data_IF_266451312443
#
_entry.id   IF_266451312443
#
_cell.length_a   1.000
_cell.length_b   1.000
_cell.length_c   1.000
_cell.angle_alpha   90.00
_cell.angle_beta   90.00
_cell.angle_gamma   90.00
#
_symmetry.space_group_name_H-M   'P 1'
#
loop_
_entity.id
_entity.type
_entity.pdbx_description
1 polymer ?
#
# COMPACT_ATOMS: atom_id res chain seq x y z
N UNK A 1 15.24 -16.50 4.05
CA UNK A 1 14.18 -16.02 3.66
C UNK A 1 14.17 -14.80 5.73
N UNK A 2 13.93 -13.93 5.89
CA UNK A 2 13.69 -12.48 6.61
C UNK A 2 13.13 -13.19 7.93
N UNK A 3 14.03 -13.40 8.83
CA UNK A 3 13.01 -14.26 10.45
C UNK A 3 12.18 -12.60 11.04
N UNK A 4 13.55 -11.28 11.09
CA UNK A 4 12.60 -10.37 11.60
C UNK A 4 13.02 -9.06 10.64
N UNK A 5 11.53 -8.18 10.59
CA UNK A 5 11.58 -7.69 9.32
C UNK A 5 12.20 -6.30 10.09
N UNK A 6 12.68 -5.53 9.19
CA UNK A 6 13.56 -4.02 9.15
C UNK A 6 12.28 -3.17 10.35
N UNK A 7 12.86 -2.37 10.99
CA UNK A 7 12.32 -1.33 11.63
C UNK A 7 12.45 0.03 10.87
N UNK A 8 13.70 0.12 10.10
CA UNK A 8 14.28 1.34 9.89
C UNK A 8 15.02 1.25 8.67
N UNK A 9 14.67 2.45 7.44
CA UNK A 9 15.69 2.50 6.10
C UNK A 9 17.40 2.16 6.08
N UNK A 10 18.12 2.51 7.50
CA UNK A 10 18.78 2.33 7.72
C UNK A 10 19.33 1.00 7.98
N UNK A 11 18.39 -0.37 8.84
CA UNK A 11 18.58 -1.53 9.12
C UNK A 11 18.88 -2.29 7.52
N UNK A 12 17.83 -1.99 6.72
CA UNK A 12 17.67 -2.65 5.55
C UNK A 12 19.10 -1.75 4.44
N UNK A 13 19.19 -0.93 4.44
CA UNK A 13 20.80 -0.58 3.86
C UNK A 13 21.74 -1.43 4.57
N UNK A 14 21.70 -1.16 5.43
CA UNK A 14 22.83 -2.59 6.62
C UNK A 14 23.00 -3.44 6.09
N UNK A 15 22.19 -4.74 5.47
CA UNK A 15 21.76 -5.84 5.05
C UNK A 15 21.82 -5.85 3.52
N UNK A 16 22.24 -4.54 2.81
CA UNK A 16 22.19 -4.67 1.87
C UNK A 16 23.24 -5.46 0.84
N UNK A 17 24.42 -5.39 1.70
CA UNK A 17 25.74 -6.75 0.80
C UNK A 17 25.52 -8.00 1.18
N UNK A 18 24.53 -8.22 2.09
CA UNK A 18 24.19 -9.86 2.53
C UNK A 18 23.03 -10.36 1.53
N UNK A 19 22.44 -9.28 0.92
CA UNK A 19 21.16 -9.40 -0.17
C UNK A 19 21.55 -9.58 -1.62
N UNK A 20 23.00 -8.81 -1.34
CA UNK A 20 23.83 -8.94 -2.96
C UNK A 20 24.40 -9.98 -2.95
N UNK A 21 25.20 -10.42 -1.79
CA UNK A 21 25.93 -11.84 -2.21
C UNK A 21 25.02 -12.79 -2.21
N UNK A 22 23.44 -12.58 -2.20
CA UNK A 22 22.30 -13.79 -2.67
C UNK A 22 21.90 -13.49 -3.90
N UNK A 23 22.62 -12.51 -4.71
CA UNK A 23 21.53 -12.26 -5.51
C UNK A 23 20.32 -11.45 -5.17
N UNK A 24 19.61 -11.26 -4.17
CA UNK A 24 18.12 -10.85 -3.88
C UNK A 24 17.98 -9.30 -3.57
N UNK A 25 17.05 -8.62 -4.43
CA UNK A 25 16.82 -7.41 -4.09
C UNK A 25 16.59 -6.83 -2.80
N UNK A 26 16.81 -5.84 -1.86
CA UNK A 26 16.22 -5.83 -0.66
C UNK A 26 15.01 -5.50 -0.45
N UNK A 27 14.49 -4.69 -1.54
CA UNK A 27 12.84 -4.35 -1.37
C UNK A 27 12.42 -4.20 -3.24
N UNK A 28 11.03 -4.53 -3.06
CA UNK A 28 10.74 -3.98 -4.41
C UNK A 28 9.20 -3.53 -4.40
N UNK A 29 8.78 -2.71 -5.26
CA UNK A 29 7.39 -1.94 -5.28
C UNK A 29 7.26 -1.78 -6.97
N UNK A 30 6.08 -1.32 -7.28
CA UNK A 30 5.71 -0.23 -8.64
C UNK A 30 6.24 0.97 -8.35
N UNK A 31 8.03 0.94 -8.83
CA UNK A 31 8.69 1.97 -8.50
C UNK A 31 8.43 3.54 -9.12
N UNK A 32 7.71 3.44 -10.29
CA UNK A 32 7.28 4.37 -11.25
C UNK A 32 6.18 5.18 -10.63
N UNK A 33 5.14 4.07 -9.80
CA UNK A 33 4.34 4.82 -9.24
C UNK A 33 3.79 5.60 -8.16
N UNK A 34 3.53 6.43 -8.42
CA UNK A 34 3.50 7.93 -7.13
C UNK A 34 3.07 7.47 -5.65
N UNK A 35 1.95 6.60 -6.09
CA UNK A 35 1.15 6.66 -5.52
C UNK A 35 2.15 5.82 -4.36
N UNK A 36 3.13 4.84 -4.20
CA UNK A 36 4.08 4.31 -3.55
C UNK A 36 5.36 5.32 -3.17
N UNK A 37 5.63 6.16 -3.92
CA UNK A 37 6.56 7.60 -3.77
C UNK A 37 5.50 7.99 -2.39
N UNK A 38 4.15 8.12 -2.35
CA UNK A 38 3.89 9.23 -1.05
C UNK A 38 4.09 8.81 -0.02
N UNK A 39 4.56 7.43 0.93
CA UNK A 39 4.95 7.57 2.10
C UNK A 39 6.05 8.62 2.52
N UNK A 40 7.29 8.33 1.50
CA UNK A 40 8.43 8.96 1.32
C UNK A 40 8.31 10.16 1.57
N UNK A 41 7.44 10.73 0.91
CA UNK A 41 7.05 12.05 0.62
C UNK A 41 6.52 13.09 2.23
N UNK A 42 5.45 11.80 2.91
CA UNK A 42 5.06 12.42 3.68
C UNK A 42 6.01 12.45 4.84
N UNK A 43 6.93 11.10 4.82
CA UNK A 43 8.36 11.26 5.79
C UNK A 43 8.96 12.20 5.39
N UNK A 44 9.01 13.15 4.93
CA UNK A 44 9.69 14.21 4.32
C UNK A 44 9.01 16.03 4.83
N UNK A 45 8.02 15.48 5.06
CA UNK A 45 7.17 16.71 5.47
C UNK A 45 6.95 17.65 4.30
N UNK A 46 6.37 16.44 3.37
CA UNK A 46 6.18 17.07 1.68
C UNK A 46 4.71 16.89 1.13
N UNK A 47 4.05 17.65 0.50
CA UNK A 47 2.60 17.58 -0.23
C UNK A 47 2.45 18.38 -1.57
N UNK A 48 2.25 17.33 -2.34
CA UNK A 48 1.83 17.72 -3.86
C UNK A 48 0.89 19.01 -4.04
N UNK A 49 0.32 19.58 -3.43
CA UNK A 49 -0.29 20.43 -3.73
C UNK A 49 -0.27 21.49 -1.90
N UNK A 50 0.07 23.17 -2.50
CA UNK A 50 -0.45 23.99 -1.33
C UNK A 50 -1.40 25.18 -1.87
N UNK A 51 -2.00 25.71 -0.89
CA UNK A 51 -3.57 26.42 -1.35
C UNK A 51 -4.04 26.45 -2.73
N UNK A 52 -4.29 24.95 -2.82
CA UNK A 52 -5.13 24.47 -4.27
C UNK A 52 -3.89 24.78 -5.45
N UNK A 53 -2.99 24.66 -4.65
CA UNK A 53 -2.18 24.83 -6.51
C UNK A 53 -0.64 23.56 -6.15
N UNK A 54 -0.87 23.35 -7.10
CA UNK A 54 0.32 22.36 -7.11
C UNK A 54 1.70 23.25 -6.66
N UNK A 55 2.36 22.11 -6.03
CA UNK A 55 3.60 22.28 -4.85
C UNK A 55 4.49 21.23 -5.27
N UNK A 56 5.23 20.99 -6.55
CA UNK A 56 6.10 19.73 -6.52
C UNK A 56 7.65 20.42 -6.03
N UNK A 57 7.85 22.07 -5.92
CA UNK A 57 9.31 22.38 -5.55
C UNK A 57 9.78 22.55 -3.94
N UNK A 58 8.93 22.53 -3.38
CA UNK A 58 8.91 22.49 -1.76
C UNK A 58 10.11 21.47 -1.03
N UNK A 59 11.22 21.86 -0.16
CA UNK A 59 11.98 21.26 0.37
C UNK A 59 11.57 20.10 0.65
N UNK A 60 10.42 19.81 0.88
CA UNK A 60 9.67 18.54 1.17
C UNK A 60 10.09 17.07 0.36
N UNK A 61 9.55 17.85 -0.98
CA UNK A 61 9.30 17.19 -1.95
C UNK A 61 10.91 16.68 -2.93
N UNK A 62 11.90 17.38 -2.99
CA UNK A 62 13.19 17.53 -2.73
C UNK A 62 13.89 16.24 -2.09
N UNK A 63 13.76 16.96 -1.20
CA UNK A 63 14.32 15.86 -0.15
C UNK A 63 13.81 14.26 -0.48
N UNK A 64 12.69 14.24 -0.22
CA UNK A 64 11.77 12.76 -0.37
C UNK A 64 12.34 12.19 -2.27
N UNK A 65 11.91 13.03 -3.26
CA UNK A 65 12.67 12.52 -4.80
C UNK A 65 14.20 12.02 -4.82
N UNK A 66 15.33 13.20 -3.67
CA UNK A 66 16.68 13.02 -3.84
C UNK A 66 16.58 11.35 -3.24
N UNK A 67 15.96 11.40 -2.27
CA UNK A 67 15.92 9.74 -1.25
C UNK A 67 15.54 8.71 -2.34
N UNK A 68 14.32 8.87 -2.66
CA UNK A 68 13.33 7.79 -3.46
C UNK A 68 14.58 7.68 -4.67
N UNK A 69 15.12 8.66 -5.29
CA UNK A 69 15.80 8.12 -6.51
C UNK A 69 17.60 7.63 -5.84
N UNK A 70 18.01 8.20 -4.96
CA UNK A 70 19.28 7.38 -4.31
C UNK A 70 18.77 6.03 -4.36
N UNK A 71 17.20 5.12 -3.81
CA UNK A 71 17.21 3.81 -3.41
C UNK A 71 17.31 3.45 -4.77
N UNK A 72 17.59 3.16 -6.06
CA UNK A 72 17.45 2.78 -7.43
C UNK A 72 18.97 2.93 -7.87
N UNK A 73 19.82 4.03 -7.74
CA UNK A 73 21.16 4.33 -7.87
C UNK A 73 21.76 3.52 -6.75
N UNK A 74 21.32 3.25 -6.08
CA UNK A 74 22.38 1.83 -4.91
C UNK A 74 21.90 0.69 -5.24
N UNK A 75 21.01 0.07 -6.61
CA UNK A 75 20.75 -1.30 -6.39
C UNK A 75 19.37 -1.68 -5.09
N UNK A 76 18.84 -0.57 -4.48
CA UNK A 76 18.00 -1.13 -3.49
C UNK A 76 16.72 -1.67 -3.46
N UNK A 77 16.38 -1.30 -4.98
CA UNK A 77 14.93 -1.64 -5.64
C UNK A 77 15.76 -1.18 -7.24
N UNK A 78 14.99 -1.94 -8.07
CA UNK A 78 15.00 -2.13 -9.56
C UNK A 78 14.18 -1.23 -9.81
N UNK A 79 14.52 0.20 -10.74
CA UNK A 79 13.76 1.09 -11.36
C UNK A 79 12.88 0.74 -12.47
N UNK A 80 13.20 -0.87 -13.16
CA UNK A 80 12.38 -1.18 -14.11
C UNK A 80 11.59 -1.76 -13.88
N UNK A 81 11.51 -2.25 -12.70
CA UNK A 81 10.18 -3.24 -12.50
C UNK A 81 8.91 -2.35 -12.14
N UNK A 82 7.75 -2.86 -12.66
CA UNK A 82 6.36 -2.23 -12.48
C UNK A 82 5.87 -3.27 -11.83
N UNK A 83 4.60 -3.09 -11.23
CA UNK A 83 3.78 -3.54 -10.27
C UNK A 83 3.73 -5.03 -10.64
N UNK A 84 3.38 -5.90 -11.53
CA UNK A 84 3.47 -7.45 -11.90
C UNK A 84 5.08 -7.74 -11.83
N UNK A 85 5.86 -7.08 -12.34
CA UNK A 85 7.02 -7.92 -11.90
C UNK A 85 7.75 -7.78 -10.20
N UNK A 86 7.35 -6.55 -9.41
CA UNK A 86 7.80 -6.41 -8.41
C UNK A 86 7.15 -7.40 -7.57
N UNK A 87 5.53 -7.70 -7.95
CA UNK A 87 5.28 -8.96 -6.72
C UNK A 87 5.58 -10.22 -7.22
N UNK A 88 5.80 -10.19 -8.35
CA UNK A 88 5.67 -11.89 -8.99
C UNK A 88 7.63 -11.93 -8.49
N UNK A 89 8.54 -10.78 -8.06
CA UNK A 89 9.76 -10.76 -7.99
C UNK A 89 10.04 -11.21 -6.01
N UNK A 90 8.95 -10.97 -5.58
CA UNK A 90 8.95 -10.81 -4.54
C UNK A 90 8.71 -12.82 -3.99
N UNK A 91 7.13 -13.20 -4.49
CA UNK A 91 7.13 -14.23 -4.72
C UNK A 91 7.85 -15.12 -4.79
N UNK A 92 8.97 -15.33 -6.14
CA UNK A 92 9.52 -15.84 -6.02
C UNK A 92 10.67 -15.78 -5.63
N UNK A 93 11.09 -15.02 -4.33
CA UNK A 93 12.07 -14.90 -3.67
C UNK A 93 13.39 -14.05 -3.83
N UNK A 94 12.99 -13.56 -5.36
CA UNK A 94 14.07 -12.04 -5.81
C UNK A 94 14.18 -10.71 -5.00
N UNK A 95 12.97 -10.83 -4.32
CA UNK A 95 13.30 -9.47 -3.02
C UNK A 95 13.18 -10.27 -1.83
N UNK A 96 13.68 -9.82 -0.91
CA UNK A 96 13.56 -9.85 0.27
C UNK A 96 12.25 -9.09 1.43
N UNK A 97 12.20 -8.14 0.76
CA UNK A 97 10.54 -7.28 0.83
C UNK A 97 9.97 -6.67 0.18
N UNK A 98 8.41 -6.35 -0.09
CA UNK A 98 7.70 -5.71 -0.72
C UNK A 98 6.95 -4.68 0.25
N UNK A 99 6.58 -3.35 -0.90
CA UNK A 99 5.42 -2.53 -0.71
C UNK A 99 4.52 -2.80 -1.57
N UNK A 100 2.92 -3.15 -1.00
CA UNK A 100 1.80 -3.48 -1.62
C UNK A 100 0.90 -3.08 -0.98
N UNK A 101 -0.39 -2.79 -1.29
CA UNK A 101 -1.38 -3.19 -0.73
C UNK A 101 -2.18 -3.89 -0.22
N UNK A 102 -3.04 -3.99 0.68
CA UNK A 102 -3.90 -5.51 1.38
C UNK A 102 -5.03 -6.08 0.12
N UNK A 103 -5.16 -5.26 -1.19
CA UNK A 103 -5.49 -5.59 -2.19
C UNK A 103 -4.80 -7.18 -3.05
N UNK A 104 -3.68 -6.94 -2.51
CA UNK A 104 -2.95 -7.82 -3.07
C UNK A 104 -1.64 -9.27 -2.27
N UNK A 105 -2.55 -8.87 -0.60
CA UNK A 105 -2.29 -9.50 -0.21
C UNK A 105 -2.84 -11.43 0.04
N UNK A 106 -3.99 -11.51 -0.12
CA UNK A 106 -4.67 -12.58 -0.68
C UNK A 106 -3.90 -13.56 -1.55
N UNK A 107 -3.44 -13.03 -2.39
CA UNK A 107 -2.71 -13.61 -4.02
C UNK A 107 -1.68 -13.89 -3.62
N UNK A 108 -0.65 -12.98 -2.76
CA UNK A 108 0.64 -13.31 -2.03
C UNK A 108 0.51 -14.40 -1.21
N UNK A 109 -0.49 -14.74 -0.23
CA UNK A 109 -0.36 -15.28 0.68
C UNK A 109 -1.08 -16.99 0.06
N UNK A 110 -1.74 -16.82 -0.80
CA UNK A 110 -1.68 -18.26 -1.66
C UNK A 110 -0.50 -18.89 -1.83
N UNK A 111 0.29 -17.91 -2.82
CA UNK A 111 1.56 -18.30 -3.42
C UNK A 111 2.59 -19.07 -2.31
N UNK A 112 2.60 -18.04 -1.25
CA UNK A 112 3.74 -17.66 -0.29
C UNK A 112 3.51 -19.02 1.34
N UNK A 113 2.14 -19.16 1.23
CA UNK A 113 1.78 -19.86 2.33
C UNK A 113 2.35 -19.37 3.51
N UNK A 114 2.89 -19.48 4.82
CA UNK A 114 3.56 -19.36 5.93
C UNK A 114 4.82 -18.79 5.56
N UNK A 115 5.28 -18.43 4.60
CA UNK A 115 6.74 -17.90 3.97
C UNK A 115 6.34 -16.37 3.84
N UNK A 116 5.07 -16.12 4.51
CA UNK A 116 5.21 -14.03 4.06
C UNK A 116 4.42 -13.74 5.83
N UNK A 117 4.86 -12.85 5.95
CA UNK A 117 3.96 -12.23 6.57
C UNK A 117 3.87 -10.19 6.52
N UNK A 118 2.83 -9.63 7.60
CA UNK A 118 2.85 -8.03 7.46
C UNK A 118 3.86 -7.84 8.44
N UNK A 119 4.38 -6.49 7.87
CA UNK A 119 5.14 -5.58 8.49
C UNK A 119 4.43 -3.76 8.44
N UNK A 120 4.95 -3.26 9.60
CA UNK A 120 4.55 -1.89 9.60
C UNK A 120 5.98 -1.13 8.45
N UNK A 121 5.38 -0.31 7.70
CA UNK A 121 6.70 0.49 6.89
C UNK A 121 7.55 0.56 7.92
N UNK A 122 8.94 0.68 7.62
CA UNK A 122 10.07 1.38 8.42
C UNK A 122 10.35 2.70 8.62
N UNK A 123 10.85 3.15 9.32
CA UNK A 123 11.00 4.70 9.39
C UNK A 123 11.83 5.20 8.96
N UNK A 124 11.87 6.50 8.60
CA UNK A 124 12.67 6.68 7.15
C UNK A 124 13.13 8.35 8.41
N UNK A 125 14.82 8.11 8.56
CA UNK A 125 15.78 8.81 9.41
C UNK A 125 14.57 9.44 11.05
N UNK A 126 14.15 8.70 11.93
CA UNK A 126 13.32 8.77 12.55
C UNK A 126 11.80 8.83 12.57
N UNK A 127 11.29 9.25 11.09
CA UNK A 127 9.81 9.42 10.95
C UNK A 127 8.91 8.59 10.38
N UNK A 128 8.25 8.25 10.73
CA UNK A 128 6.88 7.18 10.83
C UNK A 128 6.60 7.54 9.27
N UNK A 129 6.45 6.17 8.48
CA UNK A 129 6.21 5.94 7.51
C UNK A 129 4.53 5.50 7.44
N UNK A 130 3.76 5.97 6.71
CA UNK A 130 2.69 5.45 6.14
C UNK A 130 2.23 5.55 5.34
N UNK A 131 1.39 5.03 4.12
CA UNK A 131 0.33 5.09 2.87
C UNK A 131 -0.52 6.09 3.20
N UNK A 132 -0.38 6.87 1.59
CA UNK A 132 -2.27 7.19 1.95
C UNK A 132 -3.16 6.09 1.64
N UNK A 133 -4.28 7.10 2.49
CA UNK A 133 -5.56 6.13 2.90
C UNK A 133 -6.24 6.35 1.82
N UNK A 134 -7.43 5.63 1.46
CA UNK A 134 -8.27 5.84 0.28
C UNK A 134 -9.44 4.56 0.56
N UNK A 135 -10.51 4.90 -0.04
CA UNK A 135 -12.10 3.94 0.20
C UNK A 135 -12.16 4.31 -1.07
N UNK A 136 -13.06 2.84 -1.58
CA UNK A 136 -13.63 2.57 -2.57
C UNK A 136 -15.12 3.77 -2.52
N UNK A 137 -15.46 4.51 -3.66
CA UNK A 137 -17.10 5.59 -3.38
C UNK A 137 -17.85 4.75 -4.64
N UNK A 138 -18.52 4.52 -4.42
CA UNK A 138 -19.52 4.94 -5.15
C UNK A 138 -20.10 6.41 -6.07
N UNK A 139 -19.63 6.44 -7.06
CA UNK A 139 -20.01 8.06 -7.28
C UNK A 139 -21.05 7.76 -8.41
N UNK A 140 -22.00 9.07 -8.12
CA UNK A 140 -23.53 8.54 -9.36
C UNK A 140 -23.29 10.10 -9.94
N UNK A 141 -22.81 10.72 -11.21
CA UNK A 141 -22.44 11.28 -12.23
C UNK A 141 -24.13 11.71 -12.44
N UNK A 142 -24.13 13.29 -12.30
CA UNK A 142 -25.92 13.72 -12.55
C UNK A 142 -27.24 13.57 -11.92
N UNK A 143 -26.85 12.99 -10.73
CA UNK A 143 -27.91 11.84 -9.77
C UNK A 143 -28.95 12.96 -10.06
N UNK A 144 -29.29 13.97 -9.95
CA UNK A 144 -30.18 15.02 -9.62
C UNK A 144 -31.05 15.39 -11.09
N UNK A 145 -30.25 15.12 -12.33
CA UNK A 145 -30.66 15.23 -12.95
C UNK A 145 -31.59 14.04 -13.87
N UNK A 146 -31.60 13.14 -13.06
CA UNK A 146 -32.28 11.91 -13.01
C UNK A 146 -33.83 11.49 -12.75
N UNK A 147 -34.62 11.29 -13.27
CA UNK A 147 -35.75 10.63 -12.91
C UNK A 147 -35.89 10.57 -11.49
N UNK A 148 -36.92 10.35 -10.88
CA UNK A 148 -37.48 10.26 -9.24
C UNK A 148 -37.48 8.93 -9.37
N UNK A 149 -38.10 8.23 -10.05
CA UNK A 149 -37.63 6.47 -10.28
C UNK A 149 -36.16 6.22 -10.38
N UNK A 150 -35.69 6.87 -11.17
CA UNK A 150 -34.27 6.15 -11.14
C UNK A 150 -33.27 6.62 -9.89
N UNK A 151 -33.43 7.87 -9.70
CA UNK A 151 -32.86 8.49 -8.28
C UNK A 151 -33.21 7.17 -7.08
N UNK A 152 -34.72 6.96 -6.85
CA UNK A 152 -34.85 5.55 -5.80
C UNK A 152 -34.26 4.61 -6.00
N UNK A 153 -34.37 3.91 -6.98
CA UNK A 153 -33.22 2.55 -7.65
C UNK A 153 -31.79 2.99 -7.05
N UNK A 154 -30.92 4.02 -7.53
CA UNK A 154 -29.71 4.21 -7.24
C UNK A 154 -29.70 4.24 -6.10
N UNK A 155 -30.53 5.41 -5.10
CA UNK A 155 -30.15 5.21 -3.44
C UNK A 155 -30.25 3.62 -3.11
N UNK A 156 -31.78 2.73 -3.67
CA UNK A 156 -31.79 1.59 -3.03
C UNK A 156 -30.19 0.07 -3.23
N UNK A 157 -30.12 0.61 -4.48
CA UNK A 157 -28.68 0.05 -5.22
C UNK A 157 -27.97 -0.05 -3.94
N UNK A 158 -27.38 1.63 -3.45
CA UNK A 158 -25.99 2.02 -2.73
C UNK A 158 -26.53 1.56 -2.02
N UNK A 159 -27.39 1.36 -0.88
CA UNK A 159 -27.92 0.88 0.53
C UNK A 159 -28.07 -0.48 0.52
N UNK A 160 -27.99 -1.02 -0.58
CA UNK A 160 -27.56 -2.51 -0.40
C UNK A 160 -26.32 -2.88 -0.53
N UNK A 161 -25.53 -2.28 -1.67
CA UNK A 161 -23.91 -2.88 -1.49
C UNK A 161 -23.52 -2.49 -0.37
N UNK A 162 -23.77 -1.51 0.15
CA UNK A 162 -23.38 -0.79 1.73
C UNK A 162 -24.25 -1.87 3.20
N UNK A 163 -25.03 -2.55 2.61
CA UNK A 163 -24.99 -3.36 4.38
C UNK A 163 -23.93 -4.21 4.48
N UNK A 164 -23.99 -4.28 5.92
CA UNK A 164 -23.02 -5.02 6.29
C UNK A 164 -22.64 -6.26 6.13
N UNK A 165 -24.07 -7.04 5.65
CA UNK A 165 -23.30 -8.63 5.36
C UNK A 165 -22.91 -8.35 3.92
N UNK A 166 -23.36 -7.96 3.08
CA UNK A 166 -23.03 -7.30 1.90
C UNK A 166 -20.90 -7.25 1.98
N UNK A 167 -20.60 -6.16 2.65
CA UNK A 167 -19.25 -5.88 2.99
C UNK A 167 -18.64 -6.90 3.72
N UNK A 168 -19.48 -7.82 4.72
CA UNK A 168 -18.75 -9.25 5.40
C UNK A 168 -18.23 -10.62 4.62
N UNK A 169 -19.12 -10.53 3.17
CA UNK A 169 -18.99 -11.31 2.05
C UNK A 169 -17.51 -10.79 1.31
N UNK A 170 -17.79 -9.64 1.40
CA UNK A 170 -16.64 -8.95 0.38
C UNK A 170 -15.34 -9.18 0.88
N UNK A 171 -15.37 -8.83 2.53
CA UNK A 171 -14.19 -9.45 3.67
C UNK A 171 -13.66 -10.42 3.44
N UNK A 172 -14.52 -11.49 3.13
CA UNK A 172 -14.74 -12.68 3.65
C UNK A 172 -14.08 -13.84 2.31
N UNK A 173 -14.61 -12.86 1.17
CA UNK A 173 -13.81 -13.13 -0.41
C UNK A 173 -12.63 -12.74 -0.70
N UNK A 174 -12.39 -11.48 -0.36
CA UNK A 174 -11.44 -10.47 -0.74
C UNK A 174 -10.66 -9.96 -0.35
N UNK A 175 -10.67 -10.26 1.25
CA UNK A 175 -10.33 -9.65 2.58
C UNK A 175 -9.83 -8.27 2.41
N UNK A 176 -10.59 -7.24 1.62
CA UNK A 176 -10.97 -6.08 1.44
C UNK A 176 -11.59 -5.41 2.65
N UNK A 177 -10.99 -4.43 3.11
CA UNK A 177 -11.57 -3.98 4.78
C UNK A 177 -12.68 -2.88 4.18
N UNK A 178 -13.53 -3.30 5.35
CA UNK A 178 -15.48 -2.42 5.81
C UNK A 178 -15.08 -1.29 5.54
N UNK A 179 -15.98 -0.24 4.70
CA UNK A 179 -16.37 0.39 5.53
C UNK A 179 -17.56 1.06 6.53
N UNK A 180 -17.66 -0.48 7.44
CA UNK A 180 -18.93 -0.07 8.07
C UNK A 180 -17.94 -0.53 9.26
N UNK A 181 -18.07 0.86 10.54
CA UNK A 181 -17.43 0.77 11.48
C UNK A 181 -17.29 -0.39 12.23
N UNK A 182 -18.29 -0.63 12.44
CA UNK A 182 -19.47 -1.72 13.56
C UNK A 182 -18.52 -3.16 12.91
N UNK A 183 -18.50 -3.37 11.70
CA UNK A 183 -18.04 -4.37 11.03
C UNK A 183 -16.71 -4.65 11.42
N UNK A 184 -15.54 -3.40 10.91
CA UNK A 184 -14.15 -3.09 11.06
C UNK A 184 -13.82 -3.26 12.37
N UNK A 185 -14.51 -2.75 13.58
CA UNK A 185 -14.33 -3.17 14.68
C UNK A 185 -14.32 -4.22 15.38
N UNK A 186 -15.47 -5.37 14.51
CA UNK A 186 -15.33 -6.44 14.99
C UNK A 186 -14.30 -7.57 14.53
N UNK A 187 -14.22 -7.35 13.15
CA UNK A 187 -13.18 -8.07 12.52
C UNK A 187 -11.39 -7.43 13.45
N UNK A 188 -11.09 -6.49 13.92
CA UNK A 188 -10.27 -6.37 14.73
C UNK A 188 -9.73 -6.50 15.53
N UNK A 189 -10.81 -7.08 16.70
CA UNK A 189 -11.00 -7.49 17.84
C UNK A 189 -10.94 -9.14 17.72
N UNK A 190 -10.86 -9.70 16.06
CA UNK A 190 -11.20 -10.72 16.63
C UNK A 190 -9.24 -11.70 15.33
N UNK A 191 -9.14 -10.27 14.95
CA UNK A 191 -7.42 -10.00 14.36
C UNK A 191 -5.86 -11.23 15.04
N UNK A 192 -5.94 -12.12 14.49
CA UNK A 192 -4.62 -12.44 15.27
C UNK A 192 -3.25 -12.57 14.63
N UNK A 193 -3.68 -11.80 13.25
CA UNK A 193 -2.27 -11.71 12.87
C UNK A 193 -1.80 -12.77 12.31
N UNK A 194 -0.53 -12.79 10.91
CA UNK A 194 -0.01 -13.76 10.35
C UNK A 194 0.85 -13.85 11.85
N UNK A 195 1.34 -15.64 12.13
CA UNK A 195 2.48 -15.39 13.01
C UNK A 195 3.63 -16.04 12.09
#
# INVERSE_FOLDING_TARGET
MVKVPVKTWSQLRHQQKSFAAKQIMPIGWNYNDMYFFMPFLLASDGWPIKNNQIDLNSLGMIRALKYYHSLAVNKVIDENCGYHCAQLGFIQGKSAYAINGDWAYDDIKKEMGDNVGLAMLPSLNGHKMHGLKSTFVLAMPEFDQRSVLVQNQLKRFIEFVQRKANQKWVYDKYHLLPVSNSLFLQLKKTATGDN
#
